data_IF_503430131810
#
_entry.id   IF_503430131810
#
_cell.length_a   1.000
_cell.length_b   1.000
_cell.length_c   1.000
_cell.angle_alpha   90.00
_cell.angle_beta   90.00
_cell.angle_gamma   90.00
#
_symmetry.space_group_name_H-M   'P 1'
#
loop_
_entity.id
_entity.type
_entity.pdbx_description
1 polymer ?
#
# COMPACT_ATOMS: atom_id res chain seq x y z
N UNK A 1 13.30 -4.10 3.04
CA UNK A 1 13.93 -3.33 3.83
C UNK A 1 14.63 -1.81 3.15
N UNK A 2 13.66 -0.61 3.57
CA UNK A 2 14.28 0.39 2.12
C UNK A 2 14.41 1.90 3.27
N UNK A 3 15.36 2.34 2.44
CA UNK A 3 16.36 3.33 2.89
C UNK A 3 14.93 4.76 2.52
N UNK A 4 14.81 5.82 3.92
CA UNK A 4 14.46 6.85 3.57
C UNK A 4 15.29 7.77 3.87
N UNK A 5 16.00 8.71 2.10
CA UNK A 5 16.75 9.51 2.36
C UNK A 5 17.36 10.25 2.81
N UNK A 6 15.85 10.82 3.31
CA UNK A 6 15.29 12.11 4.16
C UNK A 6 14.33 11.80 5.05
N UNK A 7 14.43 11.57 6.64
CA UNK A 7 15.70 11.90 7.19
C UNK A 7 17.17 10.78 7.07
N UNK A 8 17.29 10.12 6.36
CA UNK A 8 18.47 9.08 6.47
C UNK A 8 18.34 8.72 7.07
N UNK A 9 16.83 7.33 7.49
CA UNK A 9 16.43 6.39 8.03
C UNK A 9 15.90 5.20 7.25
N UNK A 10 16.02 4.41 8.12
CA UNK A 10 16.08 2.21 7.15
C UNK A 10 14.30 2.45 8.06
N UNK A 11 13.94 1.76 6.84
CA UNK A 11 12.85 0.54 7.59
C UNK A 11 12.80 -0.56 7.12
N UNK A 12 12.54 -1.85 8.07
CA UNK A 12 12.59 -3.08 8.08
C UNK A 12 11.84 -3.66 8.42
N UNK A 13 10.79 -4.71 7.81
CA UNK A 13 10.18 -5.51 8.49
C UNK A 13 10.05 -6.58 8.01
N UNK A 14 9.25 -7.47 8.67
CA UNK A 14 8.90 -8.89 8.67
C UNK A 14 7.83 -9.58 9.34
N UNK A 15 7.24 -10.13 8.17
CA UNK A 15 6.75 -11.00 8.32
C UNK A 15 6.20 -12.49 8.13
N UNK A 16 5.74 -13.16 9.03
CA UNK A 16 6.23 -14.25 9.06
C UNK A 16 4.70 -15.30 9.30
N UNK A 17 4.24 -16.15 8.56
CA UNK A 17 2.75 -16.66 7.99
C UNK A 17 2.75 -18.33 9.38
N UNK A 18 1.69 -18.29 9.77
CA UNK A 18 1.82 -19.87 10.94
C UNK A 18 0.19 -20.18 10.90
N UNK A 19 0.18 -21.21 11.89
CA UNK A 19 -1.21 -21.98 11.98
C UNK A 19 -2.38 -21.18 12.43
N UNK A 20 -1.98 -19.81 13.32
CA UNK A 20 -3.04 -18.78 13.69
C UNK A 20 -2.92 -17.46 13.06
N UNK A 21 -2.27 -17.39 11.45
CA UNK A 21 -2.36 -16.35 11.01
C UNK A 21 -1.49 -15.44 10.89
N UNK A 22 -1.14 -14.03 10.42
CA UNK A 22 0.22 -13.66 10.39
C UNK A 22 0.79 -13.19 11.54
N UNK A 23 2.04 -12.66 11.48
CA UNK A 23 2.33 -11.60 12.87
C UNK A 23 3.57 -11.09 11.96
N UNK A 24 4.40 -10.23 12.18
CA UNK A 24 5.20 -9.28 11.65
C UNK A 24 5.78 -8.25 12.87
N UNK A 25 7.01 -7.44 12.14
CA UNK A 25 7.24 -6.60 12.95
C UNK A 25 7.29 -4.95 11.99
N UNK A 26 7.44 -4.19 12.14
CA UNK A 26 8.23 -2.86 11.39
C UNK A 26 8.76 -1.83 11.99
N UNK A 27 10.30 -1.63 12.03
CA UNK A 27 11.07 -0.96 12.58
C UNK A 27 11.47 0.28 11.68
N UNK A 28 11.58 1.60 12.17
CA UNK A 28 12.69 2.23 12.24
C UNK A 28 14.02 2.45 12.60
N UNK A 29 15.24 2.51 11.74
CA UNK A 29 16.23 2.76 12.32
C UNK A 29 17.07 4.07 12.04
N UNK A 30 17.51 4.65 12.56
CA UNK A 30 18.67 5.56 12.18
C UNK A 30 20.32 4.69 12.15
N UNK A 31 20.87 4.81 11.09
CA UNK A 31 21.93 3.77 11.19
C UNK A 31 23.34 4.91 11.07
N UNK A 32 23.06 6.38 11.30
CA UNK A 32 24.29 6.92 11.71
C UNK A 32 24.15 7.11 13.62
N UNK A 33 23.44 6.74 14.28
CA UNK A 33 23.01 6.48 15.73
C UNK A 33 23.05 5.01 16.17
N UNK A 34 22.80 4.05 15.43
CA UNK A 34 22.56 2.72 15.25
C UNK A 34 21.52 2.37 16.28
N UNK A 35 20.75 3.21 16.87
CA UNK A 35 19.43 3.14 17.56
C UNK A 35 18.31 3.28 16.26
N UNK A 36 17.50 2.19 17.13
CA UNK A 36 16.04 2.03 16.39
C UNK A 36 14.98 3.73 17.22
N UNK A 37 14.14 3.76 16.40
CA UNK A 37 13.73 5.40 16.75
C UNK A 37 12.24 5.07 16.71
N UNK A 38 11.92 4.23 15.74
CA UNK A 38 10.59 3.26 16.22
C UNK A 38 9.91 1.94 15.94
N UNK A 39 9.40 1.13 16.49
CA UNK A 39 8.64 -0.42 16.78
C UNK A 39 7.62 -0.04 16.53
N UNK A 40 6.73 -0.84 15.60
CA UNK A 40 5.67 -1.43 16.12
C UNK A 40 5.63 -2.92 15.89
N UNK A 41 4.56 -3.91 16.18
CA UNK A 41 4.48 -5.34 16.10
C UNK A 41 3.00 -5.63 16.00
N UNK A 42 2.90 -6.66 15.03
CA UNK A 42 1.60 -7.28 15.07
C UNK A 42 1.39 -8.59 14.94
N UNK A 43 0.02 -9.48 15.11
CA UNK A 43 -1.24 -8.44 16.00
C UNK A 43 -0.47 -7.79 17.00
N UNK A 44 -0.51 -6.42 17.44
CA UNK A 44 0.29 -6.05 18.57
C UNK A 44 -0.94 -6.32 19.88
N UNK A 45 -0.14 -5.81 21.13
CA UNK A 45 -0.67 -5.44 22.15
C UNK A 45 -1.64 -4.28 22.47
N UNK A 46 -1.51 -3.63 21.06
CA UNK A 46 -2.42 -2.24 21.11
C UNK A 46 -3.68 -2.52 20.99
N UNK A 47 -5.13 -1.44 21.34
CA UNK A 47 -6.18 -1.07 21.03
C UNK A 47 -6.95 -1.17 19.41
N UNK A 48 -6.00 -1.62 18.47
CA UNK A 48 -6.56 -1.16 17.51
C UNK A 48 -7.70 -2.15 16.77
N UNK A 49 -9.15 -1.77 16.63
CA UNK A 49 -10.26 -2.46 16.05
C UNK A 49 -10.10 -3.51 15.43
N UNK A 50 -8.83 -3.60 14.41
CA UNK A 50 -8.81 -4.92 14.27
C UNK A 50 -7.49 -5.78 14.69
N UNK A 51 -7.63 -5.57 16.21
CA UNK A 51 -7.14 -6.98 16.70
C UNK A 51 -6.93 -7.81 16.07
N UNK A 52 -5.87 -8.69 15.97
CA UNK A 52 -5.63 -9.82 15.40
C UNK A 52 -5.58 -10.33 13.72
N UNK A 53 -5.73 -8.92 13.17
CA UNK A 53 -5.71 -8.87 11.68
C UNK A 53 -4.33 -7.82 11.65
N UNK A 54 -3.39 -8.65 11.50
CA UNK A 54 -1.76 -7.92 11.14
C UNK A 54 -1.84 -8.06 9.75
N UNK A 55 -0.52 -7.51 9.39
CA UNK A 55 -0.37 -7.23 7.83
C UNK A 55 0.20 -8.45 7.73
N UNK A 56 -0.45 -8.72 5.95
CA UNK A 56 0.19 -9.85 5.09
C UNK A 56 1.45 -9.58 4.23
N UNK A 57 1.11 -8.33 3.70
CA UNK A 57 2.38 -7.52 3.07
C UNK A 57 2.39 -6.10 3.60
N UNK A 58 3.89 -5.15 3.62
CA UNK A 58 4.04 -3.92 3.68
C UNK A 58 4.75 -3.62 2.26
N UNK A 59 4.81 -2.15 2.32
CA UNK A 59 5.51 -1.26 1.34
C UNK A 59 5.86 0.24 1.73
N UNK A 60 6.89 1.04 1.36
CA UNK A 60 7.08 2.55 1.63
C UNK A 60 7.15 3.31 1.01
N UNK A 61 6.14 4.30 0.94
CA UNK A 61 6.34 5.03 -0.71
C UNK A 61 7.45 6.44 0.24
N UNK A 62 8.69 6.32 -0.28
CA UNK A 62 9.70 7.33 -0.08
C UNK A 62 9.11 8.55 -0.03
N UNK A 63 8.61 8.43 -1.17
CA UNK A 63 8.44 10.33 -1.92
C UNK A 63 7.18 11.06 -0.64
N UNK A 64 6.18 10.27 -0.41
CA UNK A 64 5.54 10.50 0.32
C UNK A 64 5.15 10.61 2.20
N UNK A 65 7.03 9.82 2.47
CA UNK A 65 7.01 9.41 3.57
C UNK A 65 5.83 8.97 4.23
N UNK A 66 5.05 7.75 3.51
CA UNK A 66 3.86 6.68 4.59
C UNK A 66 4.58 5.16 4.18
N UNK A 67 4.14 4.77 4.75
CA UNK A 67 4.45 3.04 5.12
C UNK A 67 2.60 2.75 4.42
N UNK A 68 2.61 1.68 4.15
CA UNK A 68 1.20 0.67 3.24
C UNK A 68 1.41 -0.29 3.79
N UNK A 69 -0.07 -0.77 4.22
CA UNK A 69 0.10 -2.46 4.09
C UNK A 69 -1.32 -2.91 4.34
N UNK A 70 -1.13 -4.46 3.70
CA UNK A 70 -2.22 -5.16 3.61
C UNK A 70 -2.84 -5.80 4.90
N UNK A 71 -3.85 -5.88 5.32
CA UNK A 71 -4.31 -6.85 6.39
C UNK A 71 -4.98 -7.85 5.52
N UNK A 72 -4.50 -9.00 6.73
CA UNK A 72 -4.38 -10.29 6.06
C UNK A 72 -5.37 -10.92 6.55
N UNK A 73 -6.55 -11.13 7.42
CA UNK A 73 -7.48 -11.59 7.13
C UNK A 73 -8.79 -10.67 6.84
N UNK A 74 -9.03 -9.20 6.85
CA UNK A 74 -9.67 -8.46 6.11
C UNK A 74 -9.35 -8.14 4.88
N UNK A 75 -7.97 -8.36 4.83
CA UNK A 75 -8.09 -7.55 3.06
C UNK A 75 -7.26 -6.13 3.19
N UNK A 76 -7.89 -5.41 4.44
CA UNK A 76 -8.17 -3.73 4.43
C UNK A 76 -6.74 -3.16 3.98
N UNK A 77 -6.63 -2.05 3.08
CA UNK A 77 -5.51 -1.33 3.15
C UNK A 77 -5.56 -0.20 3.82
N UNK A 78 -4.44 0.02 4.53
CA UNK A 78 -4.01 1.06 5.69
C UNK A 78 -2.96 1.70 5.44
N UNK A 79 -2.78 2.89 6.05
CA UNK A 79 -1.41 3.30 5.78
C UNK A 79 -0.54 4.31 6.73
N UNK A 80 0.43 4.69 7.62
CA UNK A 80 0.99 5.66 8.64
C UNK A 80 2.05 6.17 7.55
N UNK A 81 1.47 7.58 8.52
CA UNK A 81 2.89 9.08 8.02
C UNK A 81 3.72 8.33 8.74
N UNK A 82 4.84 8.44 8.52
CA UNK A 82 6.12 8.14 8.55
C UNK A 82 6.47 9.54 10.07
N UNK A 83 6.51 10.46 9.67
CA UNK A 83 6.45 12.08 10.02
C UNK A 83 5.49 12.20 11.30
N UNK A 84 4.50 11.05 11.74
CA UNK A 84 3.61 11.37 12.83
C UNK A 84 3.45 9.56 13.41
N UNK A 85 4.26 8.75 13.82
CA UNK A 85 3.91 7.56 14.13
C UNK A 85 3.66 7.76 15.41
N UNK A 86 2.83 7.06 15.71
CA UNK A 86 2.11 7.08 17.15
C UNK A 86 1.91 5.64 17.28
N UNK A 87 1.37 5.01 18.76
CA UNK A 87 1.26 3.61 19.05
C UNK A 87 0.38 3.06 18.21
N UNK A 88 -0.32 3.51 17.85
CA UNK A 88 -1.08 2.98 16.42
C UNK A 88 -1.18 3.87 15.44
N UNK A 89 -0.44 4.04 14.55
CA UNK A 89 -0.34 5.33 13.35
C UNK A 89 -1.49 4.42 12.51
N UNK A 90 -1.85 3.90 12.10
CA UNK A 90 -2.61 2.97 10.88
C UNK A 90 -3.94 3.54 10.73
N UNK A 91 -3.97 4.48 9.55
CA UNK A 91 -5.11 4.89 9.26
C UNK A 91 -5.72 3.43 7.73
N UNK A 92 -6.78 3.68 8.11
CA UNK A 92 -7.70 2.66 7.16
C UNK A 92 -8.16 3.05 6.09
N UNK A 93 -8.00 2.64 4.77
CA UNK A 93 -8.61 2.80 3.63
C UNK A 93 -9.85 2.59 2.76
N UNK A 94 -10.22 3.75 3.09
CA UNK A 94 -11.78 3.47 2.56
C UNK A 94 -11.86 3.80 1.10
N UNK A 95 -12.52 2.53 0.10
CA UNK A 95 -13.46 3.12 -1.07
C UNK A 95 -14.66 3.56 -0.44
N UNK A 96 -14.97 4.37 -0.94
CA UNK A 96 -16.66 5.28 -1.35
C UNK A 96 -17.79 4.44 -1.66
N UNK A 97 -17.10 3.10 -2.89
CA UNK A 97 -18.02 2.58 -4.04
C UNK A 97 -18.42 1.32 -2.63
N UNK A 98 -19.73 0.83 -2.29
CA UNK A 98 -19.36 -0.11 -1.31
C UNK A 98 -19.42 -1.64 -2.46
N UNK A 99 -20.03 -1.20 -3.81
CA UNK A 99 -19.46 -2.87 -4.41
C UNK A 99 -18.19 -3.02 -4.35
N UNK A 100 -17.26 -2.22 -3.99
CA UNK A 100 -15.23 -2.39 -3.77
C UNK A 100 -14.75 -2.72 -2.78
N UNK A 101 -16.16 -3.44 -2.05
CA UNK A 101 -15.63 -3.45 -0.17
C UNK A 101 -15.00 -4.91 -0.49
N UNK A 102 -13.91 -5.10 0.15
CA UNK A 102 -12.74 -6.14 0.01
C UNK A 102 -13.88 -7.52 1.26
N UNK A 103 -14.30 -8.08 0.96
CA UNK A 103 -15.24 -8.60 1.60
C UNK A 103 -14.01 -9.92 2.21
N UNK A 104 -12.67 -10.26 2.87
CA UNK A 104 -11.60 -10.88 3.10
C UNK A 104 -10.37 -10.82 2.69
N UNK A 105 -9.31 -11.27 3.52
CA UNK A 105 -8.28 -10.82 3.26
C UNK A 105 -7.98 -12.49 1.91
N UNK A 106 -7.01 -12.08 1.31
CA UNK A 106 -6.38 -13.33 0.69
C UNK A 106 -5.01 -14.11 1.05
N UNK A 107 -5.00 -14.83 0.41
CA UNK A 107 -3.46 -15.31 0.64
C UNK A 107 -2.49 -15.68 -0.06
N UNK A 108 -2.69 -14.22 -0.85
CA UNK A 108 -1.87 -13.58 -1.94
C UNK A 108 -1.96 -12.62 -2.56
N UNK A 109 -1.12 -11.24 -1.77
CA UNK A 109 -1.23 -9.84 -1.55
C UNK A 109 -0.09 -9.65 -1.59
N UNK A 110 0.32 -9.19 -3.20
CA UNK A 110 1.51 -8.12 -3.09
C UNK A 110 1.44 -6.40 -3.50
N UNK A 111 1.62 -5.73 -2.56
CA UNK A 111 1.49 -4.29 -2.30
C UNK A 111 3.03 -3.85 -3.03
N UNK A 112 2.95 -2.47 -3.66
CA UNK A 112 3.94 -1.78 -4.17
C UNK A 112 3.64 -0.21 -4.44
N UNK A 113 4.73 0.22 -3.20
CA UNK A 113 4.77 1.88 -3.64
C UNK A 113 5.25 2.34 -4.62
N UNK A 114 4.84 3.14 -5.58
CA UNK A 114 5.43 3.85 -7.10
C UNK A 114 4.63 5.27 -7.31
N UNK A 115 5.50 6.28 -7.34
CA UNK A 115 5.23 7.52 -7.78
C UNK A 115 4.15 8.09 -7.35
N UNK A 116 4.35 7.92 -5.90
CA UNK A 116 2.52 8.49 -4.61
C UNK A 116 1.31 7.57 -5.40
N UNK A 117 1.86 6.44 -5.79
CA UNK A 117 0.89 5.68 -6.20
C UNK A 117 0.95 4.20 -5.07
N UNK A 118 -0.14 3.75 -5.12
CA UNK A 118 0.18 2.28 -4.34
C UNK A 118 -0.40 0.59 -5.14
N UNK A 119 -0.18 0.31 -6.03
CA UNK A 119 -0.37 -0.57 -6.22
C UNK A 119 -0.28 -1.87 -5.63
N UNK A 120 -1.87 -2.71 -5.89
CA UNK A 120 -1.97 -4.15 -5.06
C UNK A 120 -2.57 -5.22 -6.02
N UNK A 121 -1.78 -6.33 -6.02
CA UNK A 121 -2.28 -7.34 -6.53
C UNK A 121 -2.85 -8.14 -5.41
N UNK A 122 -3.67 -8.78 -6.17
CA UNK A 122 -4.78 -9.98 -5.28
C UNK A 122 -5.60 -10.80 -6.08
N UNK A 123 -5.19 -12.09 -5.92
CA UNK A 123 -5.68 -13.44 -6.41
C UNK A 123 -5.80 -13.08 -8.54
N UNK A 124 -4.85 -12.43 -8.60
CA UNK A 124 -4.54 -11.80 -9.89
C UNK A 124 -4.85 -10.74 -10.50
N UNK A 125 -5.85 -10.11 -9.80
CA UNK A 125 -6.58 -8.67 -10.14
C UNK A 125 -5.04 -7.53 -9.60
N UNK A 126 -5.27 -6.14 -9.96
CA UNK A 126 -4.36 -5.44 -10.00
C UNK A 126 -4.85 -4.30 -9.91
N UNK A 127 -4.75 -3.45 -8.47
CA UNK A 127 -5.54 -2.31 -8.15
C UNK A 127 -4.14 -1.31 -8.12
N UNK A 128 -4.52 0.24 -8.31
CA UNK A 128 -4.20 1.05 -7.85
C UNK A 128 -4.97 1.82 -6.60
N UNK A 129 -4.23 2.32 -5.83
CA UNK A 129 -4.71 3.55 -5.22
C UNK A 129 -3.83 4.99 -5.20
N UNK A 130 -4.60 6.02 -5.64
CA UNK A 130 -3.75 7.05 -6.01
C UNK A 130 -4.92 8.14 -4.82
N UNK A 131 -3.84 8.76 -4.17
CA UNK A 131 -4.20 10.21 -3.33
C UNK A 131 -5.25 11.07 -4.26
N UNK A 132 -5.96 11.21 -3.66
CA UNK A 132 -7.06 12.48 -4.54
C UNK A 132 -6.95 14.01 -3.62
N UNK A 133 -6.45 14.70 -5.01
CA UNK A 133 -6.31 16.17 -4.45
C UNK A 133 -7.80 17.21 -4.31
N UNK A 134 -7.96 17.34 -3.21
CA UNK A 134 -8.96 17.64 -2.25
C UNK A 134 -8.73 19.42 -3.21
N UNK A 135 -9.42 19.78 -3.77
CA UNK A 135 -9.76 21.59 -4.67
C UNK A 135 -9.98 22.35 -3.34
N UNK A 136 -8.68 22.96 -3.07
CA UNK A 136 -8.66 23.88 -1.78
C UNK A 136 -9.78 24.64 -1.48
N UNK A 137 -10.49 24.06 -0.26
CA UNK A 137 -11.19 24.85 0.54
C UNK A 137 -10.42 25.64 1.42
N UNK A 138 -10.06 26.69 1.05
CA UNK A 138 -9.32 27.62 1.49
C UNK A 138 -8.18 27.97 2.97
N UNK A 139 -7.36 28.44 2.29
CA UNK A 139 -6.50 29.15 2.99
C UNK A 139 -5.46 28.12 4.24
N UNK A 140 -4.03 28.17 3.51
CA UNK A 140 -3.06 27.90 4.78
C UNK A 140 -2.11 26.64 4.34
N UNK A 141 -0.75 26.67 4.55
CA UNK A 141 0.33 25.37 4.11
C UNK A 141 0.21 24.87 5.37
N UNK A 142 -0.92 23.84 5.46
CA UNK A 142 -1.50 22.73 6.09
C UNK A 142 -0.27 21.77 5.16
N UNK A 143 0.62 21.49 5.61
CA UNK A 143 0.99 20.01 4.83
C UNK A 143 -0.24 19.31 4.44
N UNK A 144 -0.80 18.40 3.07
CA UNK A 144 -1.92 17.61 3.59
C UNK A 144 -1.85 16.88 4.30
N UNK A 145 -2.32 16.52 5.60
CA UNK A 145 -2.48 15.42 6.61
C UNK A 145 -3.07 14.68 5.46
N UNK A 146 -2.43 13.50 5.65
CA UNK A 146 -3.26 12.16 5.06
C UNK A 146 -4.27 11.79 6.08
N UNK A 147 -5.59 12.01 5.43
CA UNK A 147 -6.96 11.29 6.38
C UNK A 147 -7.09 9.95 5.42
N UNK A 148 -8.39 9.91 6.51
CA UNK A 148 -8.85 8.58 5.91
C UNK A 148 -10.03 9.09 4.62
N UNK A 149 -9.97 8.62 3.35
CA UNK A 149 -10.75 8.84 2.23
C UNK A 149 -9.95 9.79 1.61
N UNK A 150 -8.50 10.14 1.64
CA UNK A 150 -7.62 10.72 1.24
C UNK A 150 -7.28 10.07 -0.19
N UNK A 151 -7.77 9.17 -0.21
CA UNK A 151 -7.28 7.61 -1.55
C UNK A 151 -8.69 7.51 -1.96
N UNK A 152 -8.40 7.24 -3.61
CA UNK A 152 -9.27 6.46 -4.06
C UNK A 152 -8.75 5.22 -4.84
N UNK A 153 -9.18 4.11 -5.03
CA UNK A 153 -9.11 2.75 -5.70
C UNK A 153 -9.45 3.03 -7.16
N UNK A 154 -8.62 2.30 -8.06
CA UNK A 154 -8.90 1.80 -9.34
C UNK A 154 -8.57 0.51 -9.63
N UNK A 155 -9.24 -0.07 -10.66
CA UNK A 155 -8.16 -1.06 -11.31
C UNK A 155 -7.53 -1.12 -12.16
N UNK A 156 -6.61 -1.32 -12.41
CA UNK A 156 -5.66 -1.22 -13.52
C UNK A 156 -5.86 -1.86 -14.78
N UNK A 157 -6.23 -3.20 -14.05
CA UNK A 157 -6.37 -4.26 -15.26
C UNK A 157 -8.15 -4.19 -15.52
N UNK A 158 -8.61 -5.51 -16.63
CA UNK A 158 -9.65 -6.02 -16.94
C UNK A 158 -9.87 -7.13 -16.40
N UNK A 159 -11.14 -7.88 -16.43
CA UNK A 159 -12.01 -9.00 -15.71
C UNK A 159 -10.87 -10.32 -16.86
N UNK A 160 -10.88 -10.22 -17.86
CA UNK A 160 -9.74 -10.94 -18.34
C UNK A 160 -8.28 -11.31 -17.87
N UNK A 161 -7.99 -10.09 -17.64
CA UNK A 161 -6.32 -10.13 -17.06
C UNK A 161 -6.35 -10.60 -15.57
N UNK A 162 -7.13 -10.75 -14.82
CA UNK A 162 -6.92 -11.26 -13.48
C UNK A 162 -7.38 -12.86 -13.96
N UNK A 163 -7.52 -13.53 -14.88
CA UNK A 163 -7.66 -15.05 -15.56
C UNK A 163 -6.24 -15.29 -15.58
N UNK A 164 -4.69 -14.69 -15.29
CA UNK A 164 -3.69 -14.66 -16.13
C UNK A 164 -3.00 -15.47 -15.15
N UNK A 165 -3.80 -16.13 -13.80
CA UNK A 165 -2.49 -16.27 -12.46
C UNK A 165 -2.47 -14.99 -11.51
N UNK A 166 -1.67 -15.57 -10.38
CA UNK A 166 -1.59 -14.61 -9.33
C UNK A 166 -0.43 -14.18 -9.19
N UNK A 167 -0.90 -12.47 -8.98
CA UNK A 167 1.04 -12.05 -9.18
C UNK A 167 1.51 -12.17 -8.22
N UNK A 168 2.66 -12.34 -8.24
CA UNK A 168 3.66 -12.72 -7.40
C UNK A 168 5.13 -11.18 -6.93
N UNK A 169 4.81 -10.38 -7.99
CA UNK A 169 5.78 -9.35 -7.96
C UNK A 169 4.99 -8.13 -8.56
N UNK A 170 5.24 -7.03 -7.95
CA UNK A 170 5.34 -5.46 -8.90
C UNK A 170 6.58 -5.14 -8.95
N UNK A 171 7.27 -4.04 -9.61
CA UNK A 171 8.16 -3.14 -9.34
C UNK A 171 7.57 -2.20 -10.62
N UNK A 172 8.29 -0.80 -9.80
CA UNK A 172 8.13 0.27 -10.83
C UNK A 172 9.43 0.64 -11.36
N UNK A 173 9.91 0.99 -13.14
CA UNK A 173 10.70 1.72 -13.16
C UNK A 173 10.45 2.75 -14.66
N UNK A 174 11.25 3.93 -14.61
CA UNK A 174 10.88 4.82 -15.70
C UNK A 174 9.39 5.17 -15.27
N UNK A 175 8.69 5.27 -16.60
CA UNK A 175 7.12 5.94 -16.75
C UNK A 175 6.29 3.84 -16.97
N UNK A 176 7.11 3.08 -16.41
CA UNK A 176 6.11 1.86 -16.32
C UNK A 176 6.23 1.36 -15.03
N UNK A 177 5.09 0.71 -15.34
CA UNK A 177 5.18 -0.95 -13.82
C UNK A 177 5.56 -2.23 -14.53
N UNK A 178 5.84 -2.84 -13.81
CA UNK A 178 6.55 -4.14 -14.75
C UNK A 178 5.74 -5.54 -13.55
N UNK A 179 4.94 -6.44 -14.09
CA UNK A 179 4.42 -7.30 -12.57
C UNK A 179 4.56 -8.66 -13.55
N UNK A 180 5.29 -9.53 -12.66
CA UNK A 180 4.64 -10.96 -12.45
C UNK A 180 3.87 -11.86 -12.29
N UNK A 181 3.71 -13.30 -12.80
CA UNK A 181 2.53 -13.63 -12.67
C UNK A 181 3.40 -15.24 -11.81
N UNK A 182 2.67 -16.21 -11.36
CA UNK A 182 2.83 -17.43 -11.05
C UNK A 182 2.66 -18.16 -12.29
N UNK A 183 3.45 -19.61 -12.71
CA UNK A 183 3.31 -19.56 -13.84
C UNK A 183 3.37 -19.28 -14.94
N UNK A 184 3.93 -17.87 -15.40
CA UNK A 184 4.06 -17.38 -16.35
C UNK A 184 5.40 -17.71 -16.66
N UNK A 185 5.53 -18.17 -18.03
CA UNK A 185 6.93 -17.59 -18.42
C UNK A 185 7.00 -16.06 -18.98
N UNK A 186 6.82 -15.25 -18.48
CA UNK A 186 6.54 -13.83 -19.22
C UNK A 186 6.53 -12.60 -17.80
N UNK A 187 6.97 -11.07 -17.80
CA UNK A 187 6.46 -10.12 -17.63
C UNK A 187 5.57 -9.07 -18.23
N UNK A 188 5.22 -8.89 -17.38
CA UNK A 188 3.45 -8.12 -17.94
C UNK A 188 4.31 -6.54 -17.69
N UNK A 189 4.13 -5.69 -18.81
CA UNK A 189 5.05 -4.22 -18.43
C UNK A 189 3.32 -3.41 -18.98
N UNK A 190 2.99 -2.29 -17.76
CA UNK A 190 2.10 -1.57 -18.47
C UNK A 190 2.52 0.46 -18.01
N UNK A 191 2.03 0.89 -19.00
CA UNK A 191 2.29 2.10 -18.83
C UNK A 191 1.22 2.98 -18.74
N UNK A 192 1.01 4.07 -18.12
CA UNK A 192 0.08 5.45 -18.04
C UNK A 192 0.41 5.76 -19.43
N UNK A 193 -1.12 5.58 -20.12
CA UNK A 193 -1.39 6.72 -21.66
C UNK A 193 -1.50 8.05 -20.89
N UNK A 194 -1.00 8.82 -22.08
CA UNK A 194 -1.39 10.75 -21.43
C UNK A 194 -2.69 10.56 -22.46
N UNK A 195 -3.07 9.61 -22.93
CA UNK A 195 -4.69 10.28 -24.06
C UNK A 195 -5.70 9.72 -23.26
N UNK A 196 -5.92 9.90 -21.86
CA UNK A 196 -7.41 10.23 -21.14
C UNK A 196 -7.45 11.67 -21.08
N UNK A 197 -7.97 11.73 -22.79
CA UNK A 197 -8.82 12.50 -22.63
C UNK A 197 -10.50 12.27 -22.53
N UNK A 198 -11.05 13.25 -21.55
CA UNK A 198 -12.78 12.71 -21.29
C UNK A 198 -13.27 12.63 -22.98
N UNK A 199 -13.51 11.31 -23.12
CA UNK A 199 -14.80 11.53 -24.07
C UNK A 199 -15.99 12.71 -23.57
N UNK A 200 -16.25 13.66 -24.17
CA UNK A 200 -17.16 14.10 -24.01
C UNK A 200 -18.28 13.60 -25.07
N UNK A 201 -19.31 13.11 -24.04
CA UNK A 201 -20.50 12.15 -24.72
C UNK A 201 -21.38 13.22 -25.01
N UNK A 202 -21.29 13.68 -26.67
CA UNK A 202 -22.27 14.31 -27.67
C UNK A 202 -23.57 13.96 -27.36
#
# INVERSE_FOLDING_TARGET
>A
MTHLPDPGLIVASSVSAGAFGYSGYVRLWDPRSGDMVWETNEPGSGRSSRFGDSFADLDVDVEQKALFKVCSKSGDLAFADLRHLKEDPWVYMIDKNPSLRNVGGSSNTVIHCYKKQVFLGREGGLEVWSRVEEEERGGGEVEMLMQEGSYRRNFVDKEEHAQKGIINRIEGGGDRLFVSREDVEGIEVWESSNLSGSIQVL
#
